data_IF_939519695747
#
_entry.id   IF_939519695747
#
_cell.length_a   1.000
_cell.length_b   1.000
_cell.length_c   1.000
_cell.angle_alpha   90.00
_cell.angle_beta   90.00
_cell.angle_gamma   90.00
#
_symmetry.space_group_name_H-M   'P 1'
#
loop_
_entity.id
_entity.type
_entity.pdbx_description
1 polymer ?
#
# COMPACT_ATOMS: atom_id res chain seq x y z
N UNK A 1 11.25 1.29 -18.95
CA UNK A 1 12.23 0.88 -17.34
C UNK A 1 12.54 -0.30 -17.46
N UNK A 2 13.93 -0.77 -16.47
CA UNK A 2 14.27 -2.31 -16.94
C UNK A 2 12.94 -3.48 -16.06
N UNK A 3 12.86 -3.76 -16.81
CA UNK A 3 11.22 -4.70 -16.42
C UNK A 3 11.45 -6.04 -15.14
N UNK A 4 12.63 -6.67 -15.68
CA UNK A 4 13.08 -6.97 -14.26
C UNK A 4 13.00 -6.27 -12.89
N UNK A 5 13.72 -5.41 -12.74
CA UNK A 5 13.54 -4.82 -11.40
C UNK A 5 12.16 -4.26 -11.24
N UNK A 6 10.49 -4.31 -12.26
CA UNK A 6 9.70 -4.19 -11.39
C UNK A 6 8.79 -5.52 -11.11
N UNK A 7 9.23 -6.64 -11.60
CA UNK A 7 8.98 -8.37 -11.04
C UNK A 7 9.92 -8.32 -9.61
N UNK A 8 10.64 -8.12 -9.41
CA UNK A 8 11.38 -8.09 -8.05
C UNK A 8 10.63 -7.42 -7.20
N UNK A 9 10.42 -5.82 -7.51
CA UNK A 9 9.85 -5.11 -6.53
C UNK A 9 8.00 -5.64 -6.36
N UNK A 10 7.95 -5.81 -7.28
CA UNK A 10 6.26 -7.00 -6.88
C UNK A 10 6.63 -7.85 -5.93
N UNK A 11 7.45 -8.83 -6.18
CA UNK A 11 7.69 -10.11 -5.75
C UNK A 11 7.86 -9.75 -4.31
N UNK A 12 8.33 -8.42 -3.72
CA UNK A 12 8.79 -7.68 -2.45
C UNK A 12 7.78 -7.04 -2.13
N UNK A 13 6.78 -6.26 -2.83
CA UNK A 13 5.50 -6.50 -2.02
C UNK A 13 4.78 -6.93 -1.89
N UNK A 14 4.92 -8.11 -2.35
CA UNK A 14 3.09 -9.45 -2.30
C UNK A 14 4.25 -9.84 -1.09
N UNK A 15 5.21 -10.19 -1.14
CA UNK A 15 6.03 -10.71 0.41
C UNK A 15 5.37 -9.67 1.94
N UNK A 16 5.83 -8.51 1.32
CA UNK A 16 5.84 -7.39 2.64
C UNK A 16 3.95 -7.48 3.01
N UNK A 17 3.26 -7.49 2.12
CA UNK A 17 1.68 -7.43 2.25
C UNK A 17 1.44 -8.76 2.70
N UNK A 18 2.05 -9.99 2.70
CA UNK A 18 1.66 -10.83 3.65
C UNK A 18 2.29 -10.72 4.98
N UNK A 19 3.50 -10.34 5.03
CA UNK A 19 3.76 -10.18 6.18
C UNK A 19 2.56 -8.80 7.30
N UNK A 20 2.44 -8.05 6.57
CA UNK A 20 1.19 -6.75 7.19
C UNK A 20 -0.18 -7.80 7.46
N UNK A 21 -0.50 -8.13 6.37
CA UNK A 21 -1.49 -9.48 6.60
C UNK A 21 -1.33 -9.83 8.21
N UNK A 22 -0.60 -11.09 8.21
CA UNK A 22 0.33 -11.31 8.97
C UNK A 22 0.15 -10.52 10.67
N UNK A 23 0.22 -9.27 10.59
CA UNK A 23 0.66 -8.47 11.84
C UNK A 23 -0.67 -7.51 12.36
N UNK A 24 -1.65 -7.21 11.09
CA UNK A 24 -2.93 -7.21 11.24
C UNK A 24 -3.98 -8.21 12.17
N UNK A 25 -3.30 -9.11 11.53
CA UNK A 25 -4.48 -10.23 12.71
C UNK A 25 -4.43 -10.41 13.93
N UNK A 26 -3.26 -10.19 14.03
CA UNK A 26 -2.00 -10.57 15.71
C UNK A 26 -2.48 -9.02 16.56
N UNK A 27 -2.59 -7.94 16.13
CA UNK A 27 -2.39 -7.06 16.54
C UNK A 27 -3.83 -6.01 16.63
N UNK A 28 -4.31 -5.67 17.05
CA UNK A 28 -5.38 -4.23 17.47
C UNK A 28 -4.94 -2.75 17.76
N UNK A 29 -4.51 -2.62 16.42
CA UNK A 29 -3.70 -1.28 16.67
C UNK A 29 -4.63 -0.53 15.94
N UNK A 30 -4.99 0.50 16.42
CA UNK A 30 -5.91 1.26 15.67
C UNK A 30 -5.35 2.40 14.41
N UNK A 31 -5.92 1.75 13.51
CA UNK A 31 -5.74 2.44 12.29
C UNK A 31 -4.78 1.79 11.43
N UNK A 32 -4.26 0.48 12.18
CA UNK A 32 -3.43 -0.11 11.19
C UNK A 32 -4.29 -0.89 9.66
N UNK A 33 -5.60 -0.99 10.17
CA UNK A 33 -6.49 -1.19 8.92
C UNK A 33 -6.07 -0.06 7.58
N UNK A 34 -6.03 1.13 8.00
CA UNK A 34 -5.62 1.77 7.09
C UNK A 34 -4.22 1.77 5.92
N UNK A 35 -3.50 1.54 7.30
CA UNK A 35 -1.90 1.37 7.04
C UNK A 35 -1.72 -0.47 5.74
N UNK A 36 -2.89 -1.64 6.01
CA UNK A 36 -2.81 -2.62 5.16
C UNK A 36 -3.22 -2.16 4.02
N UNK A 37 -4.34 -1.33 3.58
CA UNK A 37 -4.93 -0.59 2.41
C UNK A 37 -3.85 -0.06 1.50
N UNK A 38 -2.94 0.82 2.27
CA UNK A 38 -1.87 1.66 1.89
C UNK A 38 -0.84 0.58 1.10
N UNK A 39 -1.22 -0.22 1.35
CA UNK A 39 0.32 -1.43 1.13
C UNK A 39 -0.64 -2.25 -0.12
N UNK A 40 -1.95 -2.20 0.15
CA UNK A 40 -2.69 -3.04 -1.04
C UNK A 40 -2.53 -2.24 -2.07
N UNK A 41 -2.66 -0.80 -2.45
CA UNK A 41 -2.47 0.14 -3.51
C UNK A 41 -1.41 -0.45 -3.97
N UNK A 42 -0.06 0.05 -3.03
CA UNK A 42 1.10 -0.04 -3.70
C UNK A 42 1.42 -1.27 -4.27
N UNK A 43 1.06 -2.69 -4.14
CA UNK A 43 1.52 -3.98 -4.71
C UNK A 43 0.48 -3.59 -6.18
N UNK A 44 -1.02 -3.24 -6.02
CA UNK A 44 -1.39 -2.97 -7.16
C UNK A 44 -0.84 -2.03 -7.84
N UNK A 45 -0.39 -1.03 -7.63
CA UNK A 45 0.54 -0.24 -8.43
C UNK A 45 1.56 -0.59 -9.14
N UNK A 46 2.47 -1.56 -8.15
CA UNK A 46 3.48 -2.14 -9.09
C UNK A 46 3.42 -3.31 -9.79
N UNK A 47 1.77 -3.53 -9.68
CA UNK A 47 1.40 -4.48 -10.90
C UNK A 47 0.59 -4.06 -11.47
N UNK A 48 0.78 -3.03 -11.90
CA UNK A 48 0.03 -2.29 -12.90
C UNK A 48 1.24 -1.71 -13.72
N UNK A 49 2.56 -1.40 -13.05
CA UNK A 49 3.77 -1.01 -13.78
C UNK A 49 4.09 -2.15 -14.59
N UNK A 50 4.40 -3.61 -14.14
CA UNK A 50 4.29 -4.60 -14.84
C UNK A 50 3.66 -4.84 -15.91
N UNK A 51 2.48 -4.86 -15.99
CA UNK A 51 1.41 -5.03 -16.68
C UNK A 51 1.80 -3.85 -17.99
N UNK A 52 1.79 -2.84 -17.27
CA UNK A 52 2.30 -1.54 -18.49
C UNK A 52 3.03 -2.21 -19.44
N UNK A 53 4.34 -2.40 -19.09
CA UNK A 53 5.24 -3.42 -19.82
C UNK A 53 5.29 -4.28 -20.80
N UNK A 54 3.86 -4.72 -20.49
CA UNK A 54 3.55 -6.31 -21.73
C UNK A 54 2.33 -5.31 -22.36
N UNK A 55 1.44 -4.74 -21.99
CA UNK A 55 0.43 -4.07 -22.98
C UNK A 55 -0.41 -2.66 -22.47
N UNK A 56 -0.63 -2.00 -23.25
CA UNK A 56 -1.86 -0.81 -23.64
C UNK A 56 -1.25 -0.07 -22.35
N UNK A 57 0.21 0.41 -22.66
CA UNK A 57 1.00 0.93 -21.52
C UNK A 57 0.29 2.62 -20.88
N UNK A 58 -0.41 3.49 -21.84
CA UNK A 58 -1.36 4.82 -21.48
C UNK A 58 -1.85 4.11 -20.01
N UNK A 59 -2.63 3.18 -20.31
CA UNK A 59 -4.22 2.97 -19.35
C UNK A 59 -3.04 2.16 -18.06
N UNK A 60 -2.46 1.43 -18.13
CA UNK A 60 -2.26 0.66 -17.00
C UNK A 60 -0.78 1.83 -16.49
N UNK A 61 -0.64 3.41 -16.57
CA UNK A 61 -0.10 3.76 -15.83
C UNK A 61 -0.75 4.43 -15.50
N UNK A 62 -1.57 5.07 -16.00
CA UNK A 62 -2.97 5.62 -14.93
C UNK A 62 -3.20 5.37 -13.95
N UNK A 63 -3.53 4.22 -14.37
CA UNK A 63 -3.85 3.29 -12.93
C UNK A 63 -2.85 2.82 -12.12
N UNK A 64 -1.45 2.71 -12.55
CA UNK A 64 -0.57 2.78 -11.54
C UNK A 64 -0.77 4.05 -10.60
N UNK A 65 -0.53 5.23 -11.28
CA UNK A 65 -0.79 6.68 -10.65
C UNK A 65 -1.81 6.98 -9.95
N UNK A 66 -3.02 6.51 -9.87
CA UNK A 66 -4.02 6.18 -9.08
C UNK A 66 -3.70 5.67 -7.94
N UNK A 67 -2.83 4.22 -7.83
CA UNK A 67 -3.20 3.32 -7.10
C UNK A 67 -1.87 4.03 -5.69
N UNK A 68 -0.98 4.60 -6.69
CA UNK A 68 0.01 5.48 -5.56
C UNK A 68 -0.74 6.62 -4.84
N UNK A 69 -1.80 7.19 -5.92
CA UNK A 69 -2.40 8.27 -4.88
C UNK A 69 -2.92 7.69 -3.77
N UNK A 70 -3.79 6.52 -4.40
CA UNK A 70 -4.86 6.27 -3.32
C UNK A 70 -3.73 5.54 -1.78
N UNK A 71 -2.84 4.82 -1.97
CA UNK A 71 -2.10 4.29 -1.27
C UNK A 71 -1.51 5.52 -0.55
N UNK A 72 -0.96 6.48 -0.88
CA UNK A 72 -0.91 8.03 -0.16
C UNK A 72 -2.18 8.14 0.83
N UNK A 73 -3.13 8.46 0.68
CA UNK A 73 -4.35 8.75 1.24
C UNK A 73 -4.28 7.82 2.17
N UNK A 74 -4.37 6.70 1.65
CA UNK A 74 -4.78 5.72 2.97
C UNK A 74 -3.94 5.34 4.12
N UNK A 75 -2.20 5.63 4.13
CA UNK A 75 -1.40 6.18 4.97
C UNK A 75 -1.68 7.23 5.73
N UNK A 76 -1.81 8.10 4.97
CA UNK A 76 -2.35 9.76 5.72
C UNK A 76 -3.27 9.54 6.85
N UNK A 77 -3.99 9.22 6.29
CA UNK A 77 -5.68 8.68 7.16
C UNK A 77 -4.87 7.92 8.12
N UNK A 78 -4.46 6.60 7.95
CA UNK A 78 -4.05 6.05 9.18
C UNK A 78 -3.15 6.34 9.85
N UNK A 79 -2.35 7.50 9.41
CA UNK A 79 -1.60 8.15 10.54
C UNK A 79 -1.81 9.26 11.42
N UNK A 80 -3.17 9.91 10.73
CA UNK A 80 -4.29 10.55 11.54
C UNK A 80 -4.79 9.74 12.65
N UNK A 81 -5.48 8.55 12.07
CA UNK A 81 -6.23 7.61 12.53
C UNK A 81 -5.25 7.23 14.36
N UNK A 82 -4.35 6.71 13.75
CA UNK A 82 -3.39 6.63 15.04
C UNK A 82 -2.80 7.72 16.24
N UNK A 83 -2.69 9.22 15.29
CA UNK A 83 -2.22 10.54 15.92
C UNK A 83 -3.67 10.51 17.06
N UNK A 84 -4.65 10.68 16.68
CA UNK A 84 -5.75 10.81 17.20
C UNK A 84 -5.98 10.15 18.51
N UNK A 85 -6.12 8.53 18.22
CA UNK A 85 -6.10 7.82 19.42
C UNK A 85 -4.66 7.92 20.46
N UNK A 86 -3.58 8.47 19.99
CA UNK A 86 -2.62 8.20 21.16
C UNK A 86 -2.80 9.42 21.97
N UNK A 87 -3.72 10.61 21.62
CA UNK A 87 -3.78 12.05 22.07
C UNK A 87 -4.89 11.31 22.83
N UNK A 88 -5.58 10.55 22.74
CA UNK A 88 -6.73 10.29 23.81
C UNK A 88 -6.15 9.51 25.19
N UNK A 89 -5.68 8.39 24.53
CA UNK A 89 -5.01 7.42 25.64
C UNK A 89 -4.23 8.52 26.62
N UNK A 90 -3.41 9.27 26.25
CA UNK A 90 -2.61 10.15 27.24
C UNK A 90 -3.41 11.11 27.55
N UNK A 91 -4.73 11.40 27.39
CA UNK A 91 -5.68 12.50 28.41
C UNK A 91 -6.05 11.41 29.11
N UNK A 92 -6.15 10.47 29.58
CA UNK A 92 -6.82 9.54 30.74
C UNK A 92 -6.24 9.27 31.59
#
# INVERSE_FOLDING_TARGET
MFQEGEIFNLMLGVVSLVIVLYEIRKREIPGFQMFFWGFFFVCSARFFTVVEGLFWGDVFNILEHFSFAFAGFAFAAGCIVLSYNNIKELKR
#
